data_IF_994314555223
#
_entry.id   IF_994314555223
#
_cell.length_a   1.000
_cell.length_b   1.000
_cell.length_c   1.000
_cell.angle_alpha   90.00
_cell.angle_beta   90.00
_cell.angle_gamma   90.00
#
_symmetry.space_group_name_H-M   'P 1'
#
loop_
_entity.id
_entity.type
_entity.pdbx_description
1 polymer ?
2 non-polymer ?
3 water ?
#
# COMPACT_ATOMS: atom_id res chain seq x y z
N UNK A 1 -15.37 16.95 2.58
CA UNK A 1 -15.23 16.32 3.88
C UNK A 1 -14.94 14.82 3.77
N UNK A 2 -15.39 14.18 2.69
CA UNK A 2 -14.98 12.81 2.42
C UNK A 2 -14.43 12.68 1.01
N UNK A 3 -13.46 11.78 0.85
CA UNK A 3 -12.76 11.65 -0.42
C UNK A 3 -12.34 10.20 -0.62
N UNK A 4 -12.33 9.78 -1.88
CA UNK A 4 -11.72 8.50 -2.23
C UNK A 4 -10.25 8.48 -1.83
N UNK A 5 -9.60 9.63 -1.84
CA UNK A 5 -8.18 9.73 -1.53
C UNK A 5 -8.03 9.88 -0.02
N UNK A 6 -7.40 8.89 0.62
CA UNK A 6 -7.24 8.85 2.06
C UNK A 6 -5.77 9.06 2.42
N UNK A 7 -5.52 9.92 3.40
CA UNK A 7 -4.18 10.12 3.94
C UNK A 7 -4.22 9.59 5.36
N UNK A 8 -3.45 8.54 5.61
CA UNK A 8 -3.53 7.77 6.84
C UNK A 8 -2.13 7.69 7.44
N UNK A 9 -2.02 7.93 8.73
CA UNK A 9 -0.78 7.68 9.45
C UNK A 9 -0.99 6.47 10.35
N UNK A 10 -0.18 5.45 10.16
CA UNK A 10 -0.22 4.25 10.98
C UNK A 10 1.01 4.22 11.88
N UNK A 11 0.82 3.76 13.10
CA UNK A 11 1.91 3.54 14.04
C UNK A 11 2.07 2.04 14.26
N UNK A 12 3.31 1.57 14.24
CA UNK A 12 3.56 0.13 14.26
C UNK A 12 2.97 -0.53 15.50
N UNK A 13 3.05 0.14 16.64
CA UNK A 13 2.39 -0.36 17.82
C UNK A 13 2.91 -1.72 18.28
N UNK A 14 2.05 -2.40 19.05
CA UNK A 14 2.37 -3.70 19.63
C UNK A 14 2.22 -4.84 18.65
N UNK A 15 1.27 -4.75 17.71
CA UNK A 15 0.96 -5.84 16.80
C UNK A 15 1.44 -5.60 15.38
N UNK A 16 2.12 -4.50 15.12
CA UNK A 16 2.59 -4.23 13.77
C UNK A 16 1.61 -3.41 12.95
N UNK A 17 2.04 -3.10 11.73
CA UNK A 17 1.24 -2.27 10.83
C UNK A 17 -0.01 -2.98 10.34
N UNK A 18 -0.02 -4.31 10.30
CA UNK A 18 -1.25 -5.04 10.09
C UNK A 18 -1.78 -5.12 8.67
N UNK A 19 -0.91 -5.10 7.67
CA UNK A 19 -1.39 -5.26 6.30
C UNK A 19 -0.32 -5.88 5.44
N UNK A 20 -0.76 -6.51 4.36
CA UNK A 20 0.12 -7.05 3.34
C UNK A 20 0.01 -6.18 2.09
N UNK A 21 1.10 -6.06 1.34
CA UNK A 21 1.05 -5.35 0.08
C UNK A 21 1.54 -6.22 -1.07
N UNK A 22 1.24 -5.78 -2.28
CA UNK A 22 1.71 -6.44 -3.49
C UNK A 22 2.20 -5.39 -4.47
N UNK A 23 2.95 -5.85 -5.45
CA UNK A 23 3.44 -4.98 -6.48
C UNK A 23 4.02 -5.79 -7.61
N UNK A 24 4.55 -5.12 -8.63
CA UNK A 24 5.10 -5.83 -9.78
C UNK A 24 6.50 -6.36 -9.48
N UNK A 25 6.91 -7.33 -10.29
CA UNK A 25 8.25 -7.90 -10.12
C UNK A 25 9.34 -6.85 -10.33
N UNK A 26 9.16 -5.97 -11.31
CA UNK A 26 10.20 -5.04 -11.75
C UNK A 26 9.72 -3.61 -11.56
N UNK A 27 10.57 -2.77 -10.99
CA UNK A 27 10.28 -1.35 -10.84
C UNK A 27 10.46 -0.63 -12.16
N UNK A 28 9.74 0.48 -12.32
CA UNK A 28 9.92 1.33 -13.47
C UNK A 28 8.71 1.33 -14.38
N UNK A 29 8.81 2.05 -15.51
CA UNK A 29 7.69 2.15 -16.45
C UNK A 29 7.16 0.80 -16.88
N UNK A 30 5.84 0.74 -17.04
CA UNK A 30 5.12 -0.47 -17.41
C UNK A 30 4.60 -0.34 -18.84
N UNK A 31 4.64 -1.46 -19.56
CA UNK A 31 4.01 -1.54 -20.86
C UNK A 31 2.50 -1.41 -20.72
N UNK A 32 1.84 -1.00 -21.80
CA UNK A 32 0.39 -0.96 -21.82
C UNK A 32 -0.17 -2.35 -21.52
N UNK A 33 -1.25 -2.38 -20.74
CA UNK A 33 -1.90 -3.63 -20.39
C UNK A 33 -1.26 -4.39 -19.25
N UNK A 34 -0.09 -3.96 -18.77
CA UNK A 34 0.54 -4.67 -17.66
C UNK A 34 0.19 -3.99 -16.34
N UNK A 35 -0.04 -4.76 -15.27
CA UNK A 35 -0.35 -4.13 -13.98
C UNK A 35 0.87 -3.42 -13.43
N UNK A 36 0.60 -2.31 -12.75
CA UNK A 36 1.66 -1.48 -12.19
C UNK A 36 1.06 -0.74 -11.00
N UNK A 37 1.91 -0.41 -10.04
CA UNK A 37 1.49 0.21 -8.81
C UNK A 37 1.54 -0.76 -7.64
N UNK A 38 1.58 -0.19 -6.45
CA UNK A 38 1.62 -0.95 -5.20
C UNK A 38 0.22 -0.97 -4.61
N UNK A 39 -0.21 -2.14 -4.12
CA UNK A 39 -1.56 -2.33 -3.62
C UNK A 39 -1.57 -3.00 -2.26
N UNK A 40 -2.58 -2.68 -1.46
CA UNK A 40 -2.85 -3.43 -0.24
C UNK A 40 -3.50 -4.74 -0.64
N UNK A 41 -2.88 -5.86 -0.26
CA UNK A 41 -3.40 -7.18 -0.60
C UNK A 41 -4.08 -7.89 0.56
N UNK A 42 -3.97 -7.39 1.80
CA UNK A 42 -4.69 -8.03 2.90
C UNK A 42 -4.66 -7.10 4.09
N UNK A 43 -5.77 -7.04 4.82
CA UNK A 43 -5.82 -6.39 6.12
C UNK A 43 -5.79 -7.48 7.18
N UNK A 44 -4.79 -7.44 8.05
CA UNK A 44 -4.66 -8.50 9.04
C UNK A 44 -5.67 -8.30 10.17
N UNK A 45 -6.02 -9.38 10.88
CA UNK A 45 -7.05 -9.27 11.93
C UNK A 45 -6.63 -8.42 13.12
N UNK A 46 -5.35 -8.18 13.32
CA UNK A 46 -4.88 -7.25 14.34
C UNK A 46 -3.81 -6.38 13.71
N UNK A 47 -3.71 -5.15 14.20
CA UNK A 47 -2.66 -4.27 13.73
C UNK A 47 -3.15 -2.88 13.44
N UNK A 48 -2.24 -2.00 13.03
CA UNK A 48 -2.60 -0.60 12.88
C UNK A 48 -3.64 -0.40 11.79
N UNK A 49 -3.55 -1.16 10.70
CA UNK A 49 -4.44 -0.93 9.57
C UNK A 49 -5.89 -1.20 9.94
N UNK A 50 -6.17 -2.33 10.59
CA UNK A 50 -7.56 -2.61 10.96
C UNK A 50 -8.05 -1.63 12.00
N UNK A 51 -7.18 -1.23 12.94
CA UNK A 51 -7.59 -0.28 13.96
C UNK A 51 -7.96 1.07 13.36
N UNK A 52 -7.29 1.46 12.27
CA UNK A 52 -7.57 2.73 11.62
C UNK A 52 -8.93 2.73 10.95
N UNK A 53 -9.34 1.59 10.38
CA UNK A 53 -10.57 1.53 9.62
C UNK A 53 -10.53 2.29 8.31
N UNK A 54 -9.35 2.75 7.89
CA UNK A 54 -9.24 3.58 6.70
C UNK A 54 -8.21 3.04 5.72
N UNK A 55 -7.88 1.76 5.82
CA UNK A 55 -6.95 1.08 4.94
C UNK A 55 -7.64 -0.19 4.47
N UNK A 56 -7.76 -0.38 3.16
CA UNK A 56 -8.57 -1.47 2.63
C UNK A 56 -7.79 -2.29 1.62
N UNK A 57 -8.05 -3.59 1.61
CA UNK A 57 -7.57 -4.41 0.51
C UNK A 57 -8.07 -3.83 -0.81
N UNK A 58 -7.20 -3.83 -1.82
CA UNK A 58 -7.53 -3.23 -3.10
C UNK A 58 -7.23 -1.76 -3.21
N UNK A 59 -6.72 -1.14 -2.15
CA UNK A 59 -6.24 0.24 -2.25
C UNK A 59 -4.92 0.27 -3.01
N UNK A 60 -4.77 1.25 -3.88
CA UNK A 60 -3.44 1.58 -4.39
C UNK A 60 -2.74 2.46 -3.38
N UNK A 61 -1.50 2.10 -3.04
CA UNK A 61 -0.65 2.95 -2.21
C UNK A 61 0.07 3.89 -3.17
N UNK A 62 -0.42 5.13 -3.27
CA UNK A 62 0.19 6.09 -4.19
C UNK A 62 1.53 6.58 -3.66
N UNK A 63 1.64 6.75 -2.34
CA UNK A 63 2.91 7.14 -1.74
C UNK A 63 2.96 6.61 -0.32
N UNK A 64 4.18 6.46 0.18
CA UNK A 64 4.41 6.02 1.54
C UNK A 64 5.62 6.76 2.07
N UNK A 65 5.46 7.43 3.21
CA UNK A 65 6.57 8.14 3.85
C UNK A 65 7.26 9.09 2.88
N UNK A 66 6.46 9.81 2.11
CA UNK A 66 6.98 10.78 1.16
C UNK A 66 7.52 10.21 -0.14
N UNK A 67 7.51 8.89 -0.32
CA UNK A 67 8.05 8.26 -1.51
C UNK A 67 6.93 7.94 -2.48
N UNK A 68 7.05 8.45 -3.71
CA UNK A 68 6.11 8.14 -4.78
C UNK A 68 6.28 6.68 -5.17
N UNK A 69 5.21 5.89 -5.04
CA UNK A 69 5.27 4.46 -5.34
C UNK A 69 4.62 4.10 -6.68
N UNK A 70 4.41 5.07 -7.57
CA UNK A 70 3.71 4.76 -8.82
C UNK A 70 4.40 3.64 -9.58
N UNK A 71 5.74 3.63 -9.59
CA UNK A 71 6.51 2.69 -10.39
C UNK A 71 7.32 1.72 -9.54
N UNK A 72 7.02 1.63 -8.24
CA UNK A 72 7.82 0.80 -7.35
C UNK A 72 7.59 -0.68 -7.64
N UNK A 73 8.64 -1.48 -7.46
CA UNK A 73 8.45 -2.92 -7.44
C UNK A 73 7.88 -3.36 -6.08
N UNK A 74 7.35 -4.58 -6.05
CA UNK A 74 7.03 -5.20 -4.77
C UNK A 74 8.22 -5.14 -3.83
N UNK A 75 9.38 -5.59 -4.31
CA UNK A 75 10.55 -5.66 -3.43
C UNK A 75 10.88 -4.29 -2.85
N UNK A 76 10.81 -3.24 -3.68
CA UNK A 76 11.10 -1.89 -3.21
C UNK A 76 10.13 -1.46 -2.11
N UNK A 77 8.83 -1.70 -2.32
CA UNK A 77 7.84 -1.30 -1.32
C UNK A 77 7.98 -2.10 -0.03
N UNK A 78 8.17 -3.41 -0.14
CA UNK A 78 8.29 -4.22 1.06
C UNK A 78 9.54 -3.84 1.84
N UNK A 79 10.61 -3.50 1.12
CA UNK A 79 11.85 -3.08 1.75
C UNK A 79 11.67 -1.74 2.45
N UNK A 80 10.96 -0.80 1.80
CA UNK A 80 10.66 0.48 2.42
C UNK A 80 9.97 0.28 3.77
N UNK A 81 8.96 -0.58 3.81
CA UNK A 81 8.24 -0.86 5.05
C UNK A 81 9.16 -1.50 6.08
N UNK A 82 9.89 -2.54 5.67
CA UNK A 82 10.71 -3.29 6.62
C UNK A 82 11.80 -2.42 7.22
N UNK A 83 12.22 -1.38 6.52
CA UNK A 83 13.31 -0.51 6.95
C UNK A 83 12.87 0.67 7.82
N UNK A 84 11.57 0.86 8.03
CA UNK A 84 11.11 1.93 8.91
C UNK A 84 11.70 1.71 10.30
N UNK A 85 12.32 2.76 10.86
CA UNK A 85 12.96 2.64 12.16
C UNK A 85 12.17 3.30 13.29
N UNK A 86 11.33 4.28 12.99
CA UNK A 86 10.61 5.01 14.03
C UNK A 86 9.17 4.54 14.23
N UNK A 87 8.76 3.48 13.53
CA UNK A 87 7.42 2.95 13.70
C UNK A 87 6.29 3.77 13.10
N UNK A 88 6.59 4.76 12.26
CA UNK A 88 5.57 5.64 11.69
C UNK A 88 5.50 5.41 10.19
N UNK A 89 4.28 5.28 9.67
CA UNK A 89 4.05 5.12 8.25
C UNK A 89 2.92 6.04 7.82
N UNK A 90 3.19 6.93 6.88
CA UNK A 90 2.16 7.77 6.30
C UNK A 90 1.88 7.25 4.89
N UNK A 91 0.60 7.14 4.55
CA UNK A 91 0.15 6.55 3.29
C UNK A 91 -0.81 7.50 2.61
N UNK A 92 -0.71 7.59 1.28
CA UNK A 92 -1.77 8.13 0.44
C UNK A 92 -2.37 6.95 -0.29
N UNK A 93 -3.66 6.71 -0.05
CA UNK A 93 -4.36 5.52 -0.52
C UNK A 93 -5.59 5.92 -1.32
N UNK A 94 -5.94 5.10 -2.30
CA UNK A 94 -7.25 5.22 -2.93
C UNK A 94 -7.66 3.87 -3.47
N UNK A 95 -8.94 3.53 -3.35
CA UNK A 95 -9.39 2.25 -3.87
C UNK A 95 -9.23 2.24 -5.38
N UNK A 96 -8.65 1.17 -5.91
CA UNK A 96 -8.42 1.07 -7.35
C UNK A 96 -8.74 -0.35 -7.77
N UNK A 97 -10.04 -0.68 -7.85
CA UNK A 97 -10.41 -2.07 -8.12
C UNK A 97 -10.03 -2.54 -9.51
N UNK A 98 -10.03 -1.65 -10.50
CA UNK A 98 -9.66 -2.07 -11.84
C UNK A 98 -8.24 -2.57 -11.92
N UNK A 99 -7.29 -1.77 -11.40
CA UNK A 99 -5.90 -2.19 -11.45
C UNK A 99 -5.65 -3.38 -10.53
N UNK A 100 -6.31 -3.39 -9.37
CA UNK A 100 -6.18 -4.54 -8.48
C UNK A 100 -6.63 -5.82 -9.19
N UNK A 101 -7.73 -5.74 -9.94
CA UNK A 101 -8.19 -6.91 -10.70
C UNK A 101 -7.22 -7.29 -11.80
N UNK A 102 -6.55 -6.30 -12.41
CA UNK A 102 -5.58 -6.61 -13.45
C UNK A 102 -4.42 -7.43 -12.89
N UNK A 103 -4.06 -7.20 -11.63
CA UNK A 103 -3.02 -7.99 -10.99
C UNK A 103 -3.42 -9.46 -10.83
N UNK A 104 -4.72 -9.77 -10.87
CA UNK A 104 -5.17 -11.15 -10.76
C UNK A 104 -5.07 -11.92 -12.07
N UNK A 105 -4.87 -11.24 -13.19
CA UNK A 105 -4.83 -11.89 -14.50
C UNK A 105 -3.52 -12.63 -14.73
X LIG B 1 -13.53 6.89 1.57
X LIG B 1 -12.26 6.81 0.95
X LIG B 1 -13.38 6.68 3.08
X LIG B 1 -12.74 7.80 3.67
X LIG B 1 -14.75 6.47 3.70
X LIG B 1 -14.62 6.35 5.10
X LIG C 1 4.08 -4.41 4.30
X LIG C 1 5.12 -5.01 3.54
X LIG C 1 4.10 -4.94 5.73
X LIG C 1 3.59 -6.26 5.77
X LIG C 1 3.27 -4.03 6.62
X LIG C 1 3.21 -4.56 7.93
#
# INVERSE_FOLDING_TARGET
>A
KMSDLRTVTLYKGKAGFGFSLLGPAKAGPAEEGEPVGIFISRILPEGAAIESGQVFEGDQILSMNGQDLALASYRQAANLVKHITDGVMTLNLTANPGMYDLYKQ
>B hetero
1 GOL C1 O1 C2 O2 C3 O3
>C hetero
1 GOL C1 O1 C2 O2 C3 O3
#
